data_IF_304246891103
#
_entry.id   IF_304246891103
#
_cell.length_a   1.000
_cell.length_b   1.000
_cell.length_c   1.000
_cell.angle_alpha   90.00
_cell.angle_beta   90.00
_cell.angle_gamma   90.00
#
_symmetry.space_group_name_H-M   'P 1'
#
loop_
_entity.id
_entity.type
_entity.pdbx_description
1 polymer ?
#
# COMPACT_ATOMS: atom_id res chain seq x y z
N UNK A 1 -24.75 14.60 15.83
CA UNK A 1 -26.07 13.65 15.98
C UNK A 1 -25.65 13.34 16.94
N UNK A 2 -27.55 12.36 17.66
CA UNK A 2 -27.34 12.69 18.70
C UNK A 2 -27.78 11.07 19.30
N UNK A 3 -27.52 10.62 19.84
CA UNK A 3 -27.66 8.81 20.10
C UNK A 3 -28.72 8.58 20.98
N UNK A 4 -29.61 9.29 21.20
CA UNK A 4 -31.15 9.27 21.41
C UNK A 4 -31.82 8.51 19.97
N UNK A 5 -31.65 8.09 19.15
CA UNK A 5 -32.32 7.58 17.66
C UNK A 5 -32.88 8.99 17.42
N UNK A 6 -33.26 9.76 17.84
CA UNK A 6 -33.66 11.28 17.01
C UNK A 6 -33.33 11.62 15.78
N UNK A 7 -32.16 10.94 15.56
CA UNK A 7 -31.00 11.18 14.05
C UNK A 7 -31.09 9.82 13.10
N UNK A 8 -30.99 10.03 11.80
CA UNK A 8 -30.41 9.13 11.22
C UNK A 8 -29.55 9.63 10.21
N UNK A 9 -28.50 8.79 9.99
CA UNK A 9 -27.15 8.83 8.95
C UNK A 9 -26.52 7.46 8.80
N UNK A 10 -26.83 7.21 7.16
CA UNK A 10 -26.01 5.52 7.02
C UNK A 10 -24.86 5.63 6.92
N UNK A 11 -23.74 7.03 6.79
CA UNK A 11 -22.76 6.98 7.04
C UNK A 11 -22.73 8.43 7.35
N UNK A 12 -21.89 8.67 8.80
CA UNK A 12 -22.11 9.67 10.02
C UNK A 12 -20.90 10.89 9.27
N UNK A 13 -19.70 10.12 8.38
CA UNK A 13 -18.72 11.51 8.17
C UNK A 13 -18.94 11.81 6.88
N UNK A 14 -20.46 11.24 6.01
CA UNK A 14 -21.05 12.00 5.03
C UNK A 14 -21.86 13.05 5.34
N UNK A 15 -22.09 13.22 6.83
CA UNK A 15 -23.56 14.28 7.31
C UNK A 15 -22.97 15.69 6.72
N UNK A 16 -23.60 16.56 5.99
CA UNK A 16 -23.60 17.77 5.40
C UNK A 16 -23.15 17.36 3.65
N UNK A 17 -23.06 16.19 3.53
CA UNK A 17 -23.01 16.27 1.61
C UNK A 17 -24.07 16.41 1.52
N UNK A 18 -25.13 16.76 1.52
CA UNK A 18 -26.55 16.99 1.25
C UNK A 18 -27.33 17.68 2.50
N UNK A 19 -26.85 18.84 2.75
CA UNK A 19 -27.58 19.59 3.54
C UNK A 19 -28.45 21.13 3.03
N UNK A 20 -29.26 20.81 3.91
CA UNK A 20 -30.46 22.25 3.54
C UNK A 20 -31.03 21.89 2.25
N UNK A 21 -32.14 20.45 1.44
CA UNK A 21 -31.91 20.68 -0.14
C UNK A 21 -30.97 20.36 -0.72
N UNK A 22 -29.47 20.67 -0.69
CA UNK A 22 -28.57 20.87 -1.75
C UNK A 22 -27.55 19.83 -1.52
N UNK A 23 -27.39 19.25 -2.66
CA UNK A 23 -26.59 18.22 -2.98
C UNK A 23 -25.02 19.14 -3.06
N UNK A 24 -24.32 19.31 -2.32
CA UNK A 24 -22.73 19.82 -2.60
C UNK A 24 -21.73 18.78 -2.88
N UNK A 25 -22.00 17.65 -3.37
CA UNK A 25 -20.80 17.24 -4.14
C UNK A 25 -21.09 17.35 -5.56
N UNK A 26 -22.30 17.91 -5.69
CA UNK A 26 -22.59 18.85 -7.36
C UNK A 26 -22.11 19.43 -7.82
N UNK A 27 -21.10 20.51 -6.65
CA UNK A 27 -21.00 21.62 -7.08
C UNK A 27 -19.63 21.70 -7.71
N UNK A 28 -19.59 22.67 -8.98
CA UNK A 28 -18.83 22.71 -10.03
C UNK A 28 -17.54 23.96 -10.42
N UNK A 29 -17.68 24.77 -9.01
CA UNK A 29 -17.44 26.38 -9.41
C UNK A 29 -15.47 26.25 -9.98
N UNK A 30 -15.34 26.40 -10.82
CA UNK A 30 -13.83 26.28 -11.59
C UNK A 30 -12.94 26.72 -10.73
N UNK A 31 -11.71 26.05 -10.38
CA UNK A 31 -10.59 26.72 -9.75
C UNK A 31 -10.09 27.52 -10.13
N UNK A 32 -10.33 28.42 -11.45
CA UNK A 32 -9.99 29.99 -11.24
C UNK A 32 -10.84 30.49 -11.10
N UNK A 33 -12.10 30.65 -10.11
CA UNK A 33 -12.83 31.55 -9.74
C UNK A 33 -13.00 31.33 -8.45
N UNK A 34 -11.90 30.47 -7.50
CA UNK A 34 -12.39 30.01 -5.94
C UNK A 34 -10.62 29.95 -5.79
N UNK A 35 -10.53 29.87 -4.52
CA UNK A 35 -9.44 29.84 -3.96
C UNK A 35 -8.33 28.31 -4.18
N UNK A 36 -7.31 28.08 -4.24
CA UNK A 36 -6.65 27.21 -4.17
C UNK A 36 -6.62 25.47 -3.66
N UNK A 37 -7.84 26.12 -1.91
CA UNK A 37 -8.27 25.16 -1.45
C UNK A 37 -9.56 24.49 -2.65
N UNK A 38 -10.26 25.34 -3.23
CA UNK A 38 -11.33 24.64 -3.76
C UNK A 38 -12.13 23.87 -3.10
N UNK A 39 -13.05 24.69 -2.43
CA UNK A 39 -14.20 24.15 -1.38
C UNK A 39 -15.30 23.89 -2.04
N UNK A 40 -15.46 25.29 -3.61
CA UNK A 40 -16.32 24.86 -3.99
C UNK A 40 -16.37 23.51 -5.28
N UNK A 41 -15.76 23.13 -5.02
CA UNK A 41 -15.49 22.02 -6.03
C UNK A 41 -16.09 20.62 -5.27
N UNK A 42 -17.04 19.97 -5.94
CA UNK A 42 -17.47 19.08 -4.97
C UNK A 42 -17.80 19.49 -3.50
N UNK A 43 -17.51 17.77 -2.84
CA UNK A 43 -17.78 18.21 -0.92
C UNK A 43 -16.79 16.94 -0.91
N UNK A 44 -15.93 17.59 0.15
CA UNK A 44 -14.64 16.56 1.05
C UNK A 44 -15.54 15.87 2.12
N UNK A 45 -15.28 14.61 2.86
CA UNK A 45 -15.55 14.58 3.77
C UNK A 45 -14.27 14.74 4.74
N UNK A 46 -14.29 14.94 6.50
CA UNK A 46 -15.40 15.37 6.56
C UNK A 46 -15.60 17.34 6.75
N UNK A 47 -17.21 16.60 6.16
CA UNK A 47 -17.80 18.83 6.70
C UNK A 47 -16.81 19.57 5.90
N UNK A 48 -16.20 18.96 4.52
CA UNK A 48 -15.83 19.63 3.29
C UNK A 48 -14.33 20.02 3.97
N UNK A 49 -13.74 19.32 4.73
CA UNK A 49 -12.41 20.14 5.09
C UNK A 49 -10.92 19.21 4.14
N UNK A 50 -10.54 19.92 3.26
CA UNK A 50 -10.00 19.57 2.42
C UNK A 50 -8.68 18.76 3.04
N UNK A 51 -7.86 19.59 3.96
CA UNK A 51 -6.76 19.00 4.72
C UNK A 51 -7.01 18.73 6.38
N UNK A 52 -7.12 17.34 6.14
CA UNK A 52 -7.07 16.77 7.50
C UNK A 52 -5.79 17.58 8.56
N UNK A 53 -6.16 17.70 9.71
CA UNK A 53 -5.17 18.17 10.69
C UNK A 53 -4.87 19.70 10.71
N UNK A 54 -5.48 20.29 9.84
CA UNK A 54 -4.89 21.16 9.29
C UNK A 54 -4.55 22.60 10.77
N UNK A 55 -5.03 22.46 12.01
CA UNK A 55 -4.70 22.93 12.91
C UNK A 55 -3.08 23.07 13.61
N UNK A 56 -2.29 21.90 12.81
CA UNK A 56 -1.08 21.82 13.28
C UNK A 56 -0.72 22.73 12.34
N UNK A 57 -0.74 23.38 11.25
CA UNK A 57 -0.50 24.48 10.32
C UNK A 57 0.05 25.54 10.81
N UNK A 58 -0.28 25.43 12.32
CA UNK A 58 -0.43 27.01 12.90
C UNK A 58 0.45 26.56 14.41
N UNK A 59 1.07 27.80 15.17
CA UNK A 59 1.53 27.53 16.74
C UNK A 59 0.47 27.53 17.52
N UNK A 60 1.15 27.39 18.66
CA UNK A 60 0.35 27.33 19.94
C UNK A 60 -0.58 28.57 19.89
N UNK A 61 -0.07 29.59 19.85
CA UNK A 61 -0.80 30.82 19.59
C UNK A 61 -2.18 31.28 18.80
N UNK A 62 -1.83 30.32 17.66
CA UNK A 62 -2.91 30.28 16.65
C UNK A 62 -2.63 30.79 15.52
N UNK A 63 -1.49 31.56 15.50
CA UNK A 63 -0.73 31.84 14.05
C UNK A 63 -0.31 31.11 13.06
N UNK A 64 -0.26 30.52 11.38
CA UNK A 64 0.14 30.13 10.79
C UNK A 64 1.64 29.99 11.20
N UNK A 65 2.38 29.01 11.05
CA UNK A 65 3.83 29.23 11.17
C UNK A 65 4.61 29.54 9.50
N UNK A 66 3.87 29.62 8.49
CA UNK A 66 4.27 30.22 7.44
C UNK A 66 2.98 30.99 6.74
N UNK A 67 2.97 32.38 6.52
CA UNK A 67 1.73 32.87 5.93
C UNK A 67 1.77 32.78 4.69
N UNK A 68 2.71 32.09 3.91
CA UNK A 68 2.88 31.50 2.45
C UNK A 68 1.84 30.30 2.40
N UNK A 69 1.71 29.52 3.61
CA UNK A 69 1.17 28.38 3.18
C UNK A 69 0.20 28.29 4.35
N UNK A 70 -0.31 29.16 5.02
CA UNK A 70 -1.25 29.33 5.82
C UNK A 70 -2.62 28.62 5.46
N UNK A 71 -3.46 27.84 6.37
CA UNK A 71 -4.46 26.88 5.91
C UNK A 71 -5.13 27.43 7.11
N UNK A 72 -5.32 27.84 8.71
CA UNK A 72 -6.17 27.80 9.53
C UNK A 72 -5.48 28.77 10.35
N UNK A 73 -5.94 29.57 10.95
CA UNK A 73 -5.53 30.77 12.32
C UNK A 73 -6.71 31.41 12.94
N UNK A 74 -6.22 31.11 14.11
CA UNK A 74 -7.09 32.02 15.38
C UNK A 74 -7.30 33.50 14.46
N UNK A 75 -8.99 33.87 14.79
CA UNK A 75 -8.85 34.93 14.65
C UNK A 75 -9.82 35.64 15.91
N UNK A 76 -9.12 36.40 17.03
CA UNK A 76 -10.26 36.68 18.04
C UNK A 76 -10.82 37.97 18.07
N UNK A 77 -11.18 38.39 16.84
CA UNK A 77 -12.38 39.39 16.61
C UNK A 77 -13.66 38.88 15.73
N UNK A 78 -12.99 37.62 15.36
CA UNK A 78 -14.33 36.86 14.72
C UNK A 78 -15.38 35.51 15.87
N UNK A 79 -16.47 35.87 14.99
CA UNK A 79 -17.65 35.21 16.62
C UNK A 79 -17.94 36.21 18.13
N UNK A 80 -18.67 35.57 18.48
CA UNK A 80 -18.61 35.93 20.10
C UNK A 80 -17.18 36.25 21.21
N UNK A 81 -16.43 35.06 20.76
CA UNK A 81 -15.26 34.55 21.71
C UNK A 81 -13.93 34.77 20.89
N UNK A 82 -13.82 34.85 19.49
CA UNK A 82 -13.12 34.44 18.89
C UNK A 82 -13.07 33.27 18.29
N UNK A 83 -12.58 33.20 17.03
CA UNK A 83 -13.21 31.62 15.94
C UNK A 83 -11.93 31.16 15.53
N UNK A 84 -11.67 29.99 15.33
CA UNK A 84 -10.52 29.71 13.79
C UNK A 84 -11.58 29.85 12.59
N UNK A 85 -10.33 30.46 11.62
CA UNK A 85 -10.60 30.10 10.25
C UNK A 85 -9.16 30.41 9.37
N UNK A 86 -10.10 30.32 8.36
CA UNK A 86 -9.01 30.45 7.24
C UNK A 86 -8.88 30.32 6.01
N UNK A 87 -8.35 29.46 5.14
CA UNK A 87 -8.70 29.16 3.76
C UNK A 87 -9.17 28.16 3.67
N UNK A 88 -9.19 26.86 4.67
CA UNK A 88 -9.95 25.56 4.78
C UNK A 88 -10.96 25.95 6.08
N UNK A 89 -11.33 24.66 6.24
CA UNK A 89 -12.70 24.58 7.40
C UNK A 89 -11.85 23.79 8.12
N UNK A 90 -11.73 24.25 9.54
CA UNK A 90 -10.88 24.51 10.38
C UNK A 90 -11.39 22.76 11.17
N UNK A 91 -10.41 21.18 10.75
CA UNK A 91 -10.19 20.16 11.51
C UNK A 91 -9.54 20.36 13.13
N UNK A 92 -11.01 21.27 13.53
CA UNK A 92 -10.86 21.72 15.14
C UNK A 92 -12.07 22.50 15.36
N UNK A 93 -12.20 22.37 17.11
CA UNK A 93 -13.59 22.88 17.38
C UNK A 93 -13.58 24.41 17.21
N UNK A 94 -14.32 24.98 15.92
CA UNK A 94 -14.10 26.31 15.56
C UNK A 94 -13.97 27.76 16.52
N UNK A 95 -14.57 26.96 17.47
CA UNK A 95 -14.64 28.23 19.36
C UNK A 95 -13.93 28.00 20.49
N UNK A 96 -12.69 26.93 20.09
CA UNK A 96 -11.92 26.34 21.09
C UNK A 96 -10.82 27.45 21.22
N UNK A 97 -10.36 27.95 21.91
CA UNK A 97 -9.24 29.13 21.97
C UNK A 97 -7.72 28.37 21.96
N UNK A 98 -6.95 29.15 21.20
CA UNK A 98 -5.66 28.27 21.74
C UNK A 98 -5.33 28.41 23.10
N UNK A 99 -5.49 29.30 23.98
CA UNK A 99 -5.15 28.94 25.20
C UNK A 99 -5.78 28.34 26.37
N UNK A 100 -7.38 27.30 25.36
CA UNK A 100 -8.13 26.55 26.45
C UNK A 100 -7.52 25.50 27.03
N UNK A 101 -7.56 25.27 28.02
CA UNK A 101 -7.51 24.14 29.09
C UNK A 101 -8.58 23.74 29.60
N UNK A 102 -8.36 22.65 29.42
CA UNK A 102 -10.07 21.51 29.51
C UNK A 102 -9.88 21.15 30.97
N UNK A 103 -11.12 21.15 31.87
CA UNK A 103 -10.98 20.72 33.19
C UNK A 103 -10.82 19.08 33.54
N UNK A 104 -10.17 18.95 35.01
CA UNK A 104 -9.54 17.59 35.04
C UNK A 104 -10.50 16.94 34.82
N UNK A 105 -11.66 17.05 34.82
CA UNK A 105 -13.04 15.83 34.87
C UNK A 105 -13.81 16.05 33.84
N UNK A 106 -13.31 16.58 32.55
CA UNK A 106 -13.57 16.77 31.25
C UNK A 106 -13.18 14.89 30.57
N UNK A 107 -13.82 14.47 29.90
CA UNK A 107 -13.78 13.31 28.92
C UNK A 107 -14.23 13.85 27.66
N UNK A 108 -14.18 12.80 27.00
CA UNK A 108 -13.95 12.50 25.29
C UNK A 108 -13.02 14.05 24.56
N UNK A 109 -14.44 14.08 23.10
CA UNK A 109 -13.41 15.32 22.60
C UNK A 109 -13.26 16.75 23.74
N UNK A 110 -14.17 17.10 24.26
CA UNK A 110 -13.93 18.17 25.59
C UNK A 110 -12.96 18.39 26.26
N UNK A 111 -12.00 17.09 26.68
CA UNK A 111 -11.17 16.58 26.98
C UNK A 111 -9.77 17.50 26.31
N UNK A 112 -9.50 17.59 25.15
CA UNK A 112 -9.05 18.54 23.66
C UNK A 112 -8.64 19.63 24.58
N UNK A 113 -7.48 19.83 24.61
CA UNK A 113 -6.91 21.67 25.20
C UNK A 113 -7.14 22.04 23.33
N UNK A 114 -6.67 23.68 23.89
CA UNK A 114 -6.67 24.64 22.32
C UNK A 114 -5.70 24.36 21.32
N UNK A 115 -4.36 22.98 22.35
CA UNK A 115 -3.18 22.78 20.99
C UNK A 115 -3.09 21.50 21.13
N UNK A 116 -4.36 20.49 20.81
CA UNK A 116 -4.60 19.21 20.14
C UNK A 116 -5.20 18.70 18.72
N UNK A 117 -4.60 18.94 18.10
CA UNK A 117 -4.66 19.31 16.50
C UNK A 117 -5.11 18.04 16.09
N UNK A 118 -5.29 16.63 16.69
CA UNK A 118 -5.40 15.51 16.49
C UNK A 118 -6.51 15.16 16.94
N UNK A 119 -8.26 15.63 16.66
CA UNK A 119 -9.28 15.47 17.32
C UNK A 119 -9.84 14.08 17.60
N UNK A 120 -9.19 13.27 16.50
CA UNK A 120 -9.67 12.00 16.37
C UNK A 120 -9.39 10.96 17.44
N UNK A 121 -7.64 11.57 18.17
CA UNK A 121 -6.96 10.26 19.16
C UNK A 121 -7.38 11.22 20.22
N UNK A 122 -7.30 10.55 21.39
CA UNK A 122 -7.80 10.52 22.46
C UNK A 122 -7.05 11.49 23.41
N UNK A 123 -6.11 11.39 23.25
CA UNK A 123 -4.59 12.37 24.00
C UNK A 123 -4.86 13.51 22.84
N UNK A 124 -4.90 13.66 21.92
CA UNK A 124 -5.02 15.09 20.66
C UNK A 124 -4.02 15.29 20.41
N UNK A 125 -3.06 14.14 20.17
CA UNK A 125 -1.48 14.37 19.14
C UNK A 125 -1.69 12.76 18.38
N UNK A 126 -0.16 12.95 17.92
CA UNK A 126 0.49 12.39 16.39
C UNK A 126 1.31 11.73 17.29
N UNK A 127 0.74 10.18 17.44
CA UNK A 127 1.87 9.16 17.50
C UNK A 127 3.16 9.06 16.77
N UNK A 128 4.14 9.33 17.43
CA UNK A 128 5.72 8.91 17.19
C UNK A 128 5.69 7.26 17.65
N UNK A 129 5.47 7.08 18.93
CA UNK A 129 5.19 5.70 19.57
C UNK A 129 3.79 5.69 19.72
N UNK A 130 3.20 4.34 19.02
CA UNK A 130 1.71 4.29 18.88
C UNK A 130 1.82 3.00 20.24
N UNK A 131 0.63 3.04 21.57
CA UNK A 131 0.68 2.86 22.71
C UNK A 131 -0.52 1.59 22.26
N UNK A 132 -1.51 1.95 21.21
CA UNK A 132 -2.28 0.76 21.23
C UNK A 132 -2.81 0.58 19.53
N UNK A 133 -3.34 -0.45 19.18
CA UNK A 133 -3.84 -0.55 17.77
C UNK A 133 -2.77 -1.79 16.98
N UNK A 134 -1.43 -1.81 17.07
CA UNK A 134 -0.71 -2.13 16.21
C UNK A 134 -0.26 -3.52 16.24
N UNK A 135 -0.47 -5.00 15.87
CA UNK A 135 -0.22 -5.96 16.90
C UNK A 135 1.44 -6.48 16.52
N UNK A 136 2.35 -5.77 16.04
CA UNK A 136 3.61 -5.91 15.56
C UNK A 136 4.21 -5.29 16.36
N UNK A 137 4.24 -3.67 17.03
CA UNK A 137 5.09 -2.91 18.18
C UNK A 137 4.38 -1.86 17.92
N UNK A 138 5.23 -0.79 18.72
CA UNK A 138 4.61 0.80 18.62
C UNK A 138 6.04 1.57 18.01
N UNK A 139 6.62 0.95 17.46
CA UNK A 139 7.48 1.78 16.54
C UNK A 139 7.75 0.60 15.39
N UNK A 140 8.18 0.80 14.13
CA UNK A 140 8.61 0.14 12.73
C UNK A 140 9.95 -0.24 13.47
N UNK A 141 9.70 -1.88 12.58
CA UNK A 141 10.85 -3.07 12.80
C UNK A 141 11.13 -3.24 11.59
N UNK A 142 12.43 -3.42 11.11
CA UNK A 142 13.01 -3.91 9.95
C UNK A 142 12.83 -5.39 9.91
N UNK A 143 11.97 -6.72 9.09
CA UNK A 143 11.71 -7.82 8.94
C UNK A 143 12.13 -8.26 7.32
N UNK A 144 12.73 -8.71 7.48
CA UNK A 144 12.96 -9.28 5.91
C UNK A 144 11.59 -10.06 4.93
N UNK A 145 11.13 -9.86 4.26
CA UNK A 145 9.84 -10.39 3.53
C UNK A 145 10.10 -12.24 3.42
N UNK A 146 8.91 -12.52 3.50
CA UNK A 146 8.67 -13.99 3.45
C UNK A 146 9.45 -15.05 3.00
N UNK A 147 9.73 -14.34 1.93
CA UNK A 147 10.43 -15.25 0.86
C UNK A 147 11.95 -14.85 0.52
N UNK A 148 12.21 -13.87 1.53
CA UNK A 148 13.48 -13.26 1.37
C UNK A 148 14.89 -14.39 1.24
N UNK A 149 15.49 -13.79 -0.62
CA UNK A 149 17.07 -14.86 -0.58
C UNK A 149 18.39 -14.11 0.67
N UNK A 150 17.64 -13.36 1.17
CA UNK A 150 18.95 -12.37 2.15
C UNK A 150 18.62 -12.78 3.59
N UNK A 151 19.74 -12.59 4.50
CA UNK A 151 19.20 -12.98 5.94
C UNK A 151 18.97 -11.56 6.62
N UNK A 152 18.29 -11.08 7.55
CA UNK A 152 18.08 -10.22 8.22
C UNK A 152 19.46 -9.52 8.80
N UNK A 153 19.94 -8.03 8.43
CA UNK A 153 21.38 -7.61 8.72
C UNK A 153 21.06 -7.00 10.44
N UNK A 154 20.20 -6.73 10.36
CA UNK A 154 19.80 -6.12 11.60
C UNK A 154 19.45 -6.76 13.08
N UNK A 155 18.89 -7.95 12.85
CA UNK A 155 18.10 -8.82 13.91
C UNK A 155 18.10 -10.34 13.79
N UNK A 156 18.43 -10.72 14.51
CA UNK A 156 18.44 -12.34 14.14
C UNK A 156 16.75 -12.83 13.85
N UNK A 157 16.00 -12.10 14.58
CA UNK A 157 14.56 -12.09 13.68
C UNK A 157 14.38 -11.83 12.56
N UNK A 158 14.50 -12.81 11.65
CA UNK A 158 14.27 -12.92 9.76
C UNK A 158 13.08 -11.98 10.01
N UNK A 159 12.14 -12.96 10.36
CA UNK A 159 10.55 -12.25 9.60
C UNK A 159 9.64 -11.81 10.43
N UNK A 160 8.49 -10.89 10.27
CA UNK A 160 7.90 -10.23 10.95
C UNK A 160 7.23 -11.31 12.29
N UNK A 161 7.50 -11.44 13.35
CA UNK A 161 6.70 -12.58 14.53
C UNK A 161 5.59 -12.53 14.35
N UNK A 162 4.42 -11.50 13.99
CA UNK A 162 3.27 -12.23 14.39
C UNK A 162 2.60 -11.72 12.96
N UNK A 163 3.35 -12.13 12.14
CA UNK A 163 2.72 -12.72 10.76
C UNK A 163 1.60 -13.64 10.85
N UNK A 164 0.76 -13.06 9.94
CA UNK A 164 -0.44 -14.46 9.71
C UNK A 164 -0.05 -15.22 8.78
N UNK A 165 -0.10 -16.89 8.89
CA UNK A 165 0.32 -17.80 8.33
C UNK A 165 -1.05 -18.62 8.27
N UNK A 166 -1.06 -19.10 6.97
CA UNK A 166 -2.32 -19.84 7.11
C UNK A 166 -1.76 -21.40 7.22
N UNK A 167 -3.33 -22.42 7.40
CA UNK A 167 -2.42 -23.52 7.67
C UNK A 167 -1.60 -24.02 6.79
N UNK A 168 -0.85 -24.80 6.46
CA UNK A 168 0.25 -25.29 5.79
C UNK A 168 -0.88 -26.29 4.49
N UNK A 169 -0.80 -25.45 3.21
CA UNK A 169 -1.50 -26.09 2.14
C UNK A 169 -0.52 -26.45 0.94
N UNK A 170 -0.48 -26.90 0.14
CA UNK A 170 0.44 -27.78 -0.78
C UNK A 170 0.37 -26.82 -1.74
N UNK A 171 -0.85 -26.50 -2.14
CA UNK A 171 -0.85 -24.91 -3.40
C UNK A 171 -0.05 -23.35 -2.54
N UNK A 172 0.18 -23.57 -1.19
CA UNK A 172 0.73 -22.27 -0.80
C UNK A 172 1.93 -22.69 0.40
N UNK A 173 2.91 -23.42 -0.05
CA UNK A 173 4.21 -23.72 0.30
C UNK A 173 5.38 -22.52 0.41
N UNK A 174 5.48 -22.12 1.58
CA UNK A 174 6.75 -21.00 1.25
C UNK A 174 8.17 -21.43 0.89
N UNK A 175 9.53 -20.90 0.85
CA UNK A 175 10.36 -21.19 0.56
C UNK A 175 11.61 -20.94 2.09
N UNK A 176 12.52 -21.60 0.96
CA UNK A 176 13.68 -21.14 2.38
C UNK A 176 14.49 -19.66 2.23
N UNK A 177 14.91 -19.02 3.47
CA UNK A 177 14.72 -17.57 3.69
C UNK A 177 16.23 -17.29 3.58
N UNK A 178 17.36 -16.66 3.46
CA UNK A 178 18.50 -16.26 3.88
C UNK A 178 19.53 -17.15 3.52
N UNK A 179 20.27 -17.60 4.46
CA UNK A 179 21.28 -18.52 4.35
C UNK A 179 20.86 -20.29 5.03
N UNK A 180 19.29 -20.23 5.07
CA UNK A 180 18.66 -21.55 5.13
C UNK A 180 19.11 -22.20 3.78
N UNK A 181 19.05 -24.24 3.82
CA UNK A 181 19.39 -24.73 2.57
C UNK A 181 18.13 -25.00 1.81
N UNK A 182 18.49 -24.75 0.62
CA UNK A 182 17.53 -24.22 -0.31
C UNK A 182 17.17 -22.76 -0.84
N UNK A 183 17.48 -22.02 -0.02
CA UNK A 183 17.24 -20.60 -0.65
C UNK A 183 17.53 -20.24 -1.88
N UNK A 184 18.87 -20.74 -1.95
CA UNK A 184 19.60 -20.21 -3.71
C UNK A 184 18.63 -20.76 -4.56
N UNK A 185 17.90 -21.76 -4.52
CA UNK A 185 16.88 -22.12 -5.50
C UNK A 185 16.00 -21.00 -6.16
N UNK A 186 15.80 -20.14 -5.47
CA UNK A 186 15.33 -18.76 -5.94
C UNK A 186 15.79 -17.29 -5.99
N UNK A 187 16.87 -17.12 -6.28
CA UNK A 187 17.73 -16.40 -6.34
C UNK A 187 17.62 -14.99 -6.19
N UNK A 188 16.04 -14.45 -6.97
CA UNK A 188 15.92 -13.26 -7.93
C UNK A 188 14.70 -12.65 -6.72
N UNK A 189 14.75 -11.48 -6.50
CA UNK A 189 13.52 -11.08 -6.03
C UNK A 189 12.43 -10.54 -7.01
N UNK A 190 10.90 -10.88 -7.12
CA UNK A 190 10.54 -10.10 -8.29
C UNK A 190 9.42 -9.15 -6.98
N UNK A 191 8.81 -8.04 -8.21
CA UNK A 191 7.90 -7.11 -7.46
C UNK A 191 6.73 -7.21 -8.54
N UNK A 192 5.48 -7.22 -8.10
CA UNK A 192 3.99 -6.49 -8.73
C UNK A 192 3.86 -4.57 -9.22
N UNK A 193 3.82 -4.69 -10.16
CA UNK A 193 2.84 -3.23 -10.23
C UNK A 193 2.40 -3.12 -11.39
N UNK A 194 1.99 -1.39 -11.58
CA UNK A 194 0.99 -0.87 -12.74
C UNK A 194 1.50 -0.62 -14.02
N UNK A 195 0.69 -0.65 -14.84
CA UNK A 195 0.58 0.06 -16.26
C UNK A 195 -0.28 1.31 -16.27
N UNK A 196 -0.03 1.95 -17.04
CA UNK A 196 -1.11 3.46 -17.27
C UNK A 196 -2.21 3.00 -18.22
N UNK A 197 -2.45 1.75 -18.92
CA UNK A 197 -2.75 1.59 -20.05
C UNK A 197 -3.72 0.00 -19.37
N UNK A 198 -3.56 0.03 -17.89
CA UNK A 198 -4.09 -1.07 -17.34
C UNK A 198 -4.95 -0.93 -16.44
N UNK A 199 -6.03 -1.15 -15.55
CA UNK A 199 -6.35 -1.35 -14.56
C UNK A 199 -7.33 -2.98 -13.72
N UNK A 200 -6.29 -2.68 -12.60
CA UNK A 200 -6.22 -3.64 -11.40
C UNK A 200 -5.84 -4.77 -12.21
N UNK A 201 -6.65 -6.54 -12.15
CA UNK A 201 -6.12 -7.57 -12.83
C UNK A 201 -6.64 -7.32 -14.38
N UNK A 202 -6.72 -6.17 -14.77
CA UNK A 202 -7.13 -6.24 -16.50
C UNK A 202 -8.60 -6.87 -16.78
N UNK A 203 -9.40 -7.06 -15.78
CA UNK A 203 -10.70 -7.52 -16.16
C UNK A 203 -11.54 -6.82 -17.38
N UNK A 204 -11.20 -5.21 -16.97
CA UNK A 204 -11.63 -3.99 -17.71
C UNK A 204 -10.97 -3.73 -18.92
N UNK A 205 -9.84 -3.28 -18.72
CA UNK A 205 -9.14 -2.83 -19.97
C UNK A 205 -8.25 -3.85 -20.66
N UNK A 206 -8.19 -5.36 -20.42
CA UNK A 206 -7.41 -6.19 -21.58
C UNK A 206 -9.17 -6.30 -22.40
N UNK A 207 -9.94 -6.11 -22.00
CA UNK A 207 -11.36 -6.07 -23.24
C UNK A 207 -11.55 -5.04 -23.89
N UNK A 208 -10.83 -3.93 -23.65
CA UNK A 208 -10.52 -2.36 -24.62
C UNK A 208 -9.53 -2.55 -25.79
N UNK A 209 -9.58 -2.68 -26.85
CA UNK A 209 -8.78 -2.78 -28.33
C UNK A 209 -8.17 -2.05 -28.28
N UNK A 210 -8.08 -0.67 -28.35
CA UNK A 210 -6.81 0.21 -27.60
C UNK A 210 -5.83 -0.32 -26.71
N UNK A 211 -6.42 -0.24 -25.96
CA UNK A 211 -5.69 -0.60 -24.45
C UNK A 211 -4.79 -1.99 -24.38
N UNK A 212 -5.34 -2.95 -25.07
CA UNK A 212 -4.31 -3.83 -25.51
C UNK A 212 -3.46 -4.11 -26.72
N UNK A 213 -4.02 -3.01 -27.46
CA UNK A 213 -3.15 -2.58 -28.76
C UNK A 213 -1.95 -2.11 -27.98
N UNK A 214 -1.87 -1.61 -27.18
CA UNK A 214 -1.00 -0.80 -26.43
C UNK A 214 -0.13 -1.47 -25.20
N UNK A 215 -0.31 -2.60 -25.18
CA UNK A 215 -0.18 -3.42 -23.85
C UNK A 215 -0.23 -5.01 -23.76
N UNK A 216 -0.08 -5.77 -25.16
CA UNK A 216 -0.51 -6.94 -25.39
C UNK A 216 -0.47 -8.06 -25.46
N UNK A 217 0.38 -8.62 -24.74
CA UNK A 217 1.19 -8.81 -23.89
C UNK A 217 1.74 -9.31 -22.65
N UNK A 218 1.47 -10.57 -21.74
CA UNK A 218 1.77 -10.74 -20.76
C UNK A 218 3.54 -10.42 -20.44
N UNK A 219 4.64 -9.21 -19.93
CA UNK A 219 5.73 -9.09 -19.65
C UNK A 219 5.97 -9.36 -18.33
N UNK A 220 7.64 -9.46 -18.42
CA UNK A 220 8.54 -8.95 -17.27
C UNK A 220 9.66 -8.51 -17.56
N UNK A 221 10.11 -7.32 -16.54
CA UNK A 221 11.33 -6.38 -16.76
C UNK A 221 12.24 -6.79 -16.34
N UNK A 222 13.24 -6.94 -17.14
CA UNK A 222 14.74 -7.68 -16.08
C UNK A 222 15.80 -6.63 -16.63
N UNK A 223 17.12 -6.42 -15.95
CA UNK A 223 17.81 -5.87 -16.28
C UNK A 223 18.98 -6.48 -17.36
N UNK A 224 19.70 -5.22 -18.05
CA UNK A 224 20.62 -6.05 -18.99
C UNK A 224 21.45 -7.69 -18.18
N UNK A 225 21.89 -7.27 -17.19
CA UNK A 225 23.04 -8.35 -16.61
C UNK A 225 22.02 -10.10 -15.97
N UNK A 226 20.93 -9.29 -15.45
CA UNK A 226 20.17 -10.92 -15.25
C UNK A 226 19.94 -10.97 -16.54
N UNK A 227 19.40 -10.42 -17.74
CA UNK A 227 19.35 -11.43 -18.99
C UNK A 227 20.58 -11.95 -19.50
N UNK A 228 21.90 -11.35 -19.67
CA UNK A 228 22.81 -11.66 -20.20
C UNK A 228 23.42 -12.87 -18.70
N UNK A 229 23.12 -12.96 -17.39
CA UNK A 229 23.58 -14.21 -16.68
C UNK A 229 22.49 -15.53 -16.51
N UNK A 230 21.26 -15.41 -17.20
CA UNK A 230 19.99 -16.54 -17.33
C UNK A 230 20.15 -16.42 -18.77
N UNK A 231 20.54 -15.95 -19.98
CA UNK A 231 20.61 -15.76 -21.06
C UNK A 231 19.09 -15.82 -21.64
N UNK A 232 18.42 -14.59 -21.49
CA UNK A 232 17.28 -13.70 -21.84
C UNK A 232 17.46 -12.91 -23.39
N UNK A 233 16.83 -13.61 -23.83
CA UNK A 233 16.23 -12.09 -25.21
C UNK A 233 15.28 -11.09 -24.98
N UNK A 234 15.66 -10.24 -25.58
CA UNK A 234 14.65 -9.31 -25.43
C UNK A 234 13.54 -9.80 -26.48
N UNK A 235 12.30 -9.50 -26.30
CA UNK A 235 11.16 -9.55 -26.91
C UNK A 235 10.90 -11.45 -26.96
N UNK A 236 11.78 -12.45 -25.79
CA UNK A 236 11.45 -13.45 -25.79
C UNK A 236 10.97 -14.17 -24.99
N UNK A 237 10.95 -14.88 -24.90
CA UNK A 237 10.07 -15.93 -23.72
C UNK A 237 10.75 -15.38 -22.44
N UNK A 238 10.19 -15.77 -21.28
CA UNK A 238 11.02 -16.56 -19.91
C UNK A 238 9.38 -16.92 -19.17
N UNK A 239 9.83 -18.27 -18.23
CA UNK A 239 9.65 -18.91 -17.23
C UNK A 239 9.94 -18.21 -16.27
N UNK A 240 8.76 -18.23 -15.38
CA UNK A 240 8.87 -17.30 -14.39
C UNK A 240 8.72 -18.43 -13.21
N UNK A 241 9.02 -19.03 -12.03
CA UNK A 241 8.92 -20.16 -11.07
C UNK A 241 9.02 -19.98 -9.90
N UNK A 242 7.83 -20.18 -8.61
CA UNK A 242 7.88 -19.71 -7.42
C UNK A 242 7.72 -21.28 -6.77
N UNK A 243 7.64 -21.83 -5.29
CA UNK A 243 7.80 -22.27 -4.84
C UNK A 243 5.66 -23.00 -4.94
N UNK A 244 4.94 -21.93 -5.58
CA UNK A 244 3.35 -22.21 -5.51
C UNK A 244 3.02 -22.52 -6.66
N UNK A 245 3.79 -21.49 -8.12
CA UNK A 245 3.43 -21.81 -9.31
C UNK A 245 4.32 -21.58 -10.47
N UNK A 246 4.12 -21.40 -11.15
CA UNK A 246 4.85 -21.34 -13.04
C UNK A 246 3.63 -20.26 -14.01
N UNK A 247 4.59 -19.05 -13.88
CA UNK A 247 3.68 -18.45 -15.16
C UNK A 247 5.25 -17.94 -16.31
N UNK A 248 4.67 -17.80 -17.84
CA UNK A 248 5.14 -17.15 -19.02
C UNK A 248 5.24 -15.96 -19.01
N UNK A 249 6.35 -15.23 -19.56
CA UNK A 249 6.34 -13.74 -20.03
C UNK A 249 7.23 -13.47 -21.10
N UNK A 250 6.91 -12.50 -22.13
CA UNK A 250 7.68 -11.86 -22.60
C UNK A 250 9.09 -11.10 -21.94
N UNK A 251 9.72 -10.90 -22.88
CA UNK A 251 10.86 -10.53 -21.79
C UNK A 251 10.91 -9.17 -22.42
N UNK A 252 11.14 -8.57 -21.48
CA UNK A 252 11.58 -6.46 -21.62
C UNK A 252 13.13 -6.47 -20.46
N UNK A 253 13.64 -6.59 -21.55
CA UNK A 253 15.64 -6.35 -20.90
C UNK A 253 15.38 -4.61 -21.20
N UNK A 254 16.00 -3.97 -19.90
CA UNK A 254 15.80 -2.26 -19.96
C UNK A 254 16.99 -1.99 -18.43
N UNK A 255 17.05 -0.94 -18.95
CA UNK A 255 18.41 -0.31 -18.10
C UNK A 255 17.73 0.40 -17.02
N UNK A 256 16.13 0.43 -17.09
CA UNK A 256 15.31 0.62 -15.85
C UNK A 256 15.55 -0.01 -14.87
N UNK A 257 15.81 -1.34 -14.85
CA UNK A 257 15.70 -2.68 -13.80
C UNK A 257 17.56 -2.10 -13.46
N UNK A 258 18.03 -2.02 -12.27
CA UNK A 258 19.28 -1.95 -11.84
C UNK A 258 19.61 -3.20 -10.93
N UNK A 259 20.46 -3.76 -10.84
CA UNK A 259 20.86 -5.14 -9.50
C UNK A 259 21.43 -3.91 -8.77
N UNK A 260 21.07 -4.55 -7.59
CA UNK A 260 21.54 -4.00 -5.93
C UNK A 260 22.38 -5.02 -5.79
N UNK A 261 23.28 -4.27 -5.06
CA UNK A 261 24.55 -4.91 -4.23
C UNK A 261 23.85 -4.53 -2.93
N UNK A 262 23.39 -6.41 -2.23
CA UNK A 262 23.29 -6.31 -0.64
C UNK A 262 23.95 -7.67 -0.27
N UNK A 263 24.35 -7.26 0.97
CA UNK A 263 25.41 -8.07 1.48
C UNK A 263 26.72 -8.99 0.86
N UNK A 264 27.33 -7.98 -0.26
CA UNK A 264 28.30 -8.23 -1.38
C UNK A 264 28.08 -9.17 -2.14
N UNK A 265 26.50 -9.56 -2.26
CA UNK A 265 26.02 -10.55 -3.12
C UNK A 265 24.99 -9.19 -4.35
N UNK A 266 25.18 -9.79 -5.83
CA UNK A 266 24.37 -9.02 -6.53
C UNK A 266 22.81 -9.46 -6.56
N UNK A 267 22.08 -8.45 -6.34
CA UNK A 267 20.33 -9.24 -6.37
C UNK A 267 19.95 -8.55 -7.72
N UNK A 268 19.42 -9.18 -8.26
CA UNK A 268 18.75 -8.99 -9.60
C UNK A 268 17.04 -9.12 -9.41
N UNK A 269 16.30 -8.09 -10.11
CA UNK A 269 15.00 -7.72 -9.76
C UNK A 269 14.37 -8.38 -11.25
N UNK A 270 12.94 -9.00 -11.00
CA UNK A 270 12.10 -9.20 -11.66
C UNK A 270 10.46 -8.65 -11.25
N UNK A 271 10.65 -7.49 -12.77
CA UNK A 271 9.19 -6.82 -12.82
C UNK A 271 7.89 -7.32 -13.49
N UNK A 272 7.41 -7.29 -12.43
CA UNK A 272 5.68 -8.30 -13.12
C UNK A 272 4.61 -7.23 -12.94
N UNK A 273 4.39 -6.64 -14.56
CA UNK A 273 3.29 -5.88 -14.69
C UNK A 273 1.66 -7.09 -13.80
N UNK A 274 0.84 -6.74 -13.07
CA UNK A 274 -0.34 -7.91 -13.07
C UNK A 274 -1.55 -7.78 -13.63
N UNK A 275 -1.89 -7.35 -14.22
CA UNK A 275 -2.90 -7.20 -15.57
C UNK A 275 -3.52 -8.47 -16.32
N UNK A 276 -2.83 -9.19 -16.12
CA UNK A 276 -3.11 -10.10 -17.12
C UNK A 276 -3.71 -11.61 -16.81
N UNK A 277 -4.45 -12.20 -17.81
CA UNK A 277 -5.29 -13.14 -17.00
C UNK A 277 -5.53 -14.22 -18.38
N UNK A 278 -6.48 -15.10 -18.66
CA UNK A 278 -6.32 -16.16 -19.77
C UNK A 278 -7.73 -15.70 -20.55
N UNK A 279 -8.02 -14.15 -20.63
CA UNK A 279 -9.45 -14.38 -21.33
C UNK A 279 -8.94 -12.20 -21.90
N UNK A 280 -10.17 -12.10 -23.19
CA UNK A 280 -9.68 -10.98 -23.40
C UNK A 280 -8.83 -10.36 -24.53
N UNK A 281 -8.91 -9.69 -25.06
CA UNK A 281 -8.10 -9.55 -26.48
C UNK A 281 -6.27 -9.54 -26.11
N UNK A 282 -6.44 -8.68 -25.04
CA UNK A 282 -4.79 -9.28 -24.70
C UNK A 282 -4.86 -10.18 -23.46
N UNK A 283 -3.65 -11.44 -23.46
CA UNK A 283 -3.69 -12.74 -22.78
C UNK A 283 -2.54 -12.98 -22.05
N UNK A 284 -2.40 -13.85 -21.07
CA UNK A 284 -1.31 -14.30 -20.35
C UNK A 284 -1.65 -14.64 -19.39
N UNK A 285 -0.47 -15.47 -18.43
CA UNK A 285 -0.52 -15.88 -16.95
C UNK A 285 -1.43 -14.57 -16.01
N UNK A 286 -1.65 -15.13 -14.52
CA UNK A 286 -1.48 -14.44 -13.72
C UNK A 286 -0.25 -13.72 -12.77
N UNK A 287 0.13 -12.96 -13.04
CA UNK A 287 1.49 -12.67 -11.71
C UNK A 287 1.16 -13.47 -10.09
N UNK A 288 -0.32 -13.18 -9.78
CA UNK A 288 -0.55 -13.82 -8.63
C UNK A 288 0.08 -15.19 -7.94
N UNK A 289 -0.16 -16.18 -9.29
CA UNK A 289 -0.11 -17.45 -9.93
C UNK A 289 1.59 -17.65 -8.57
N UNK A 290 2.21 -16.60 -8.69
CA UNK A 290 3.73 -17.21 -7.74
C UNK A 290 3.81 -16.70 -6.45
N UNK A 291 2.75 -15.95 -5.80
CA UNK A 291 2.27 -15.50 -4.43
C UNK A 291 2.49 -16.44 -3.98
N UNK A 292 3.27 -16.15 -2.61
CA UNK A 292 2.71 -16.43 -1.00
C UNK A 292 1.58 -15.66 -0.46
N UNK A 293 0.65 -16.51 0.38
CA UNK A 293 -0.37 -16.00 1.40
C UNK A 293 0.71 -15.66 2.83
N UNK A 294 1.19 -15.34 2.98
CA UNK A 294 1.63 -14.85 4.53
C UNK A 294 1.28 -13.13 4.43
N UNK A 295 0.83 -13.12 5.67
CA UNK A 295 -0.38 -11.78 5.50
C UNK A 295 0.21 -10.90 6.62
N UNK A 296 0.17 -9.34 6.30
CA UNK A 296 0.29 -8.77 7.66
C UNK A 296 -0.93 -8.68 8.78
N UNK A 297 -0.22 -8.78 10.06
CA UNK A 297 -0.42 -8.86 10.95
C UNK A 297 -2.19 -7.99 11.30
N UNK A 298 -1.92 -6.92 10.84
CA UNK A 298 -3.46 -5.94 11.27
C UNK A 298 -4.34 -5.74 10.55
N UNK A 299 -4.16 -6.22 8.89
CA UNK A 299 -5.32 -6.24 8.12
C UNK A 299 -5.36 -7.01 6.68
N UNK A 300 -4.51 -8.46 7.12
CA UNK A 300 -4.65 -9.53 6.32
C UNK A 300 -4.36 -9.76 5.14
N UNK A 301 -3.43 -8.67 4.88
CA UNK A 301 -3.34 -8.19 3.47
C UNK A 301 -1.66 -9.09 2.83
N UNK A 302 -1.91 -9.87 1.93
CA UNK A 302 -0.49 -10.55 1.35
C UNK A 302 -0.11 -9.85 0.86
N UNK A 303 1.92 -10.00 1.18
CA UNK A 303 2.73 -9.56 0.21
C UNK A 303 2.69 -9.75 -1.27
N UNK A 304 2.70 -8.71 -2.14
CA UNK A 304 3.21 -8.91 -3.63
C UNK A 304 4.23 -8.18 -3.98
N UNK A 305 4.65 -7.42 -3.02
CA UNK A 305 5.82 -6.41 -3.86
C UNK A 305 7.56 -7.11 -3.58
N UNK A 306 7.43 -8.11 -2.85
CA UNK A 306 8.92 -8.77 -2.50
C UNK A 306 8.41 -10.32 -2.31
N UNK A 307 9.09 -10.94 -3.35
CA UNK A 307 9.04 -12.52 -2.96
C UNK A 307 10.09 -13.22 -3.90
N UNK A 308 10.55 -14.55 -3.53
CA UNK A 308 11.69 -14.64 -4.01
C UNK A 308 11.45 -16.10 -5.39
N UNK A 309 11.90 -16.24 -6.39
CA UNK A 309 11.50 -16.47 -7.77
C UNK A 309 12.79 -17.06 -8.58
N UNK A 310 13.10 -17.92 -9.04
CA UNK A 310 14.00 -18.10 -10.24
C UNK A 310 13.11 -17.99 -11.77
N UNK A 311 14.12 -17.43 -12.58
CA UNK A 311 13.83 -17.16 -14.30
C UNK A 311 14.62 -17.87 -15.10
N UNK A 312 13.69 -18.24 -15.93
CA UNK A 312 14.57 -19.19 -16.53
C UNK A 312 14.27 -19.15 -18.58
N UNK A 313 14.85 -18.64 -19.33
CA UNK A 313 14.13 -18.92 -21.07
C UNK A 313 13.70 -19.88 -21.60
N UNK A 314 12.89 -19.52 -22.48
CA UNK A 314 11.53 -19.79 -22.78
C UNK A 314 10.27 -19.88 -22.43
N UNK A 315 9.25 -20.34 -23.16
CA UNK A 315 7.97 -20.84 -22.59
C UNK A 315 7.75 -21.95 -21.44
N UNK A 316 6.75 -21.49 -20.45
CA UNK A 316 6.67 -22.54 -19.46
C UNK A 316 5.86 -23.49 -20.17
N UNK A 317 6.26 -25.09 -19.34
CA UNK A 317 5.45 -26.02 -19.76
C UNK A 317 4.20 -26.08 -19.45
N UNK A 318 3.12 -26.80 -19.37
CA UNK A 318 1.63 -26.64 -19.52
C UNK A 318 0.78 -28.04 -18.96
N UNK A 319 -0.45 -28.01 -17.87
CA UNK A 319 -1.05 -29.23 -18.02
C UNK A 319 0.21 -29.62 -16.62
N UNK A 320 -0.31 -31.21 -16.60
CA UNK A 320 0.80 -31.93 -15.92
C UNK A 320 2.18 -31.46 -15.50
N UNK A 321 3.19 -31.46 -16.75
CA UNK A 321 4.63 -30.86 -16.78
C UNK A 321 4.84 -29.51 -16.30
N UNK A 322 3.40 -28.28 -16.11
CA UNK A 322 3.56 -27.59 -14.82
C UNK A 322 3.72 -27.95 -13.61
N UNK A 323 2.79 -28.72 -12.97
CA UNK A 323 3.16 -29.47 -11.80
C UNK A 323 4.29 -29.96 -11.44
N UNK A 324 4.94 -30.83 -12.60
CA UNK A 324 6.03 -31.61 -12.12
C UNK A 324 7.50 -30.56 -11.92
N UNK A 325 7.04 -29.31 -13.03
CA UNK A 325 7.94 -28.57 -12.73
C UNK A 325 8.10 -27.66 -11.42
N UNK A 326 7.06 -26.91 -10.66
CA UNK A 326 6.90 -26.55 -9.75
C UNK A 326 7.38 -27.39 -8.59
N UNK A 327 7.31 -29.02 -8.53
CA UNK A 327 7.55 -30.18 -7.65
C UNK A 327 9.14 -29.96 -7.15
N UNK A 328 9.68 -30.36 -8.89
CA UNK A 328 11.20 -30.57 -9.08
C UNK A 328 12.00 -29.06 -8.22
N UNK A 329 11.37 -27.92 -8.29
CA UNK A 329 11.71 -26.49 -7.68
C UNK A 329 11.77 -26.83 -5.97
N UNK A 330 10.52 -27.75 -5.59
CA UNK A 330 10.05 -27.98 -3.75
C UNK A 330 11.18 -28.81 -3.64
N UNK A 331 11.17 -29.66 -4.06
CA UNK A 331 12.30 -30.45 -4.03
C UNK A 331 13.75 -30.36 -4.03
N UNK A 332 14.22 -30.00 -4.81
CA UNK A 332 15.40 -29.19 -5.36
C UNK A 332 16.00 -27.76 -4.14
N UNK A 333 14.63 -27.13 -3.41
CA UNK A 333 15.10 -26.64 -2.04
C UNK A 333 14.51 -26.95 -1.32
N UNK A 334 14.43 -28.59 -1.09
CA UNK A 334 14.29 -29.22 0.15
C UNK A 334 12.74 -28.47 1.14
N UNK A 335 11.40 -28.07 0.41
CA UNK A 335 10.58 -27.60 0.91
C UNK A 335 9.76 -28.49 1.38
N UNK A 336 9.08 -28.07 2.79
CA UNK A 336 8.07 -29.29 3.31
C UNK A 336 6.99 -28.35 3.93
N UNK A 337 6.30 -28.81 4.55
CA UNK A 337 5.70 -28.01 5.18
C UNK A 337 5.75 -27.07 6.56
N UNK A 338 6.88 -27.26 6.81
CA UNK A 338 7.38 -26.29 7.95
C UNK A 338 8.08 -25.37 7.65
N UNK A 339 8.97 -25.34 6.24
CA UNK A 339 9.88 -24.46 5.44
C UNK A 339 8.74 -23.01 5.59
N UNK A 340 10.02 -22.19 6.69
CA UNK A 340 9.24 -20.51 6.79
C UNK A 340 8.00 -20.46 7.23
N UNK A 341 7.62 -21.35 8.23
CA UNK A 341 6.50 -21.27 9.39
C UNK A 341 7.14 -21.01 10.69
N UNK A 342 8.44 -20.64 10.76
CA UNK A 342 8.95 -20.24 12.21
C UNK A 342 8.36 -19.23 12.73
N UNK A 343 8.67 -18.43 13.77
CA UNK A 343 8.05 -17.02 14.55
C UNK A 343 8.87 -16.63 14.04
#
# INVERSE_FOLDING_TARGET
>A
MKPDGSTACGCWIYCGVYADGVNQAARRKPGREQDWVAAEWAWAWPANRRILYNRASADPEGRPWSERKALVWWDPDKGEQGEWTGHDVPDFKKDKAPDHEPPDDASGPEALSGTDPFIMQADGKAWLYVPSGLADGPLPAHYEPQDSPFPNLLYDQQRNPVRQLLRPHPDNRYQPSGDEPGSGVFPYVATTYRLTEHHTAGGMSRWQPYLAELQPEFFCEVSPELAAERGLAHTGWATIVSARGVVEARVLVTDRMTPLTVHGRRLHQVGLPYHWGPNGYSTGDAANELLHLSLDPNTHIQETKAFAVDIRPGRRPRGPAAVELVRAYRIRAGIDEHTGTEP
#
